data_IF_760116288068
#
_entry.id   IF_760116288068
#
_cell.length_a   1.000
_cell.length_b   1.000
_cell.length_c   1.000
_cell.angle_alpha   90.00
_cell.angle_beta   90.00
_cell.angle_gamma   90.00
#
_symmetry.space_group_name_H-M   'P 1'
#
loop_
_entity.id
_entity.type
_entity.pdbx_description
1 polymer ?
#
# COMPACT_ATOMS: atom_id res chain seq x y z
N UNK A 1 21.98 -8.53 1.01
CA UNK A 1 20.74 -8.28 1.60
C UNK A 1 19.46 -8.39 0.51
N UNK A 2 18.91 -9.05 0.62
CA UNK A 2 17.83 -9.45 0.00
C UNK A 2 16.52 -8.61 -0.57
N UNK A 3 16.38 -8.91 -1.84
CA UNK A 3 15.54 -7.79 -3.12
C UNK A 3 14.11 -8.87 -2.77
N UNK A 4 13.24 -7.51 -2.31
CA UNK A 4 11.66 -8.36 -2.96
C UNK A 4 10.77 -7.16 -3.88
N UNK A 5 10.17 -8.06 -4.62
CA UNK A 5 9.14 -7.17 -6.17
C UNK A 5 8.53 -7.50 -5.81
N UNK A 6 7.14 -6.24 -5.86
CA UNK A 6 5.75 -6.61 -5.30
C UNK A 6 5.24 -5.63 -6.78
N UNK A 7 4.34 -6.31 -7.00
CA UNK A 7 3.30 -5.62 -7.96
C UNK A 7 1.56 -5.18 -7.69
N UNK A 8 1.76 -3.88 -8.06
CA UNK A 8 0.85 -3.41 -7.74
C UNK A 8 -0.14 -3.93 -8.01
N UNK A 9 -1.65 -3.67 -7.07
CA UNK A 9 -2.59 -4.38 -7.33
C UNK A 9 -3.48 -3.46 -6.89
N UNK A 10 -3.72 -2.51 -6.27
CA UNK A 10 -4.64 -1.53 -6.02
C UNK A 10 -4.44 0.27 -5.87
N UNK A 11 -5.03 0.71 -6.21
CA UNK A 11 -4.48 2.72 -5.79
C UNK A 11 -5.79 3.12 -5.42
N UNK A 12 -5.82 3.89 -4.25
CA UNK A 12 -7.25 4.45 -4.01
C UNK A 12 -6.91 5.69 -3.06
N UNK A 13 -7.79 6.65 -3.02
CA UNK A 13 -7.76 7.59 -2.32
C UNK A 13 -8.61 7.83 -1.11
N UNK A 14 -8.35 7.55 0.03
CA UNK A 14 -9.30 7.71 1.14
C UNK A 14 -9.29 8.59 2.26
N UNK A 15 -9.79 9.10 3.12
CA UNK A 15 -10.18 9.69 4.25
C UNK A 15 -8.87 9.11 5.32
N UNK A 16 -8.02 10.31 6.12
CA UNK A 16 -6.67 10.24 6.78
C UNK A 16 -6.94 8.98 8.15
N UNK A 17 -8.31 8.52 8.22
CA UNK A 17 -9.27 7.99 9.32
C UNK A 17 -9.46 6.61 9.16
N UNK A 18 -9.53 6.26 7.68
CA UNK A 18 -9.58 5.10 6.71
C UNK A 18 -8.41 3.91 7.28
N UNK A 19 -8.42 3.18 8.49
CA UNK A 19 -7.66 2.09 9.04
C UNK A 19 -7.34 1.15 8.19
N UNK A 20 -8.86 0.88 7.50
CA UNK A 20 -8.80 -0.79 7.05
C UNK A 20 -8.18 -0.75 5.57
N UNK A 21 -7.63 0.45 5.12
CA UNK A 21 -6.73 0.00 4.21
C UNK A 21 -5.24 -0.63 5.10
N UNK A 22 -4.83 -0.58 5.80
CA UNK A 22 -3.34 -1.75 6.69
C UNK A 22 -3.98 -2.32 6.70
N UNK A 23 -5.02 -3.28 7.33
CA UNK A 23 -5.38 -4.14 7.32
C UNK A 23 -5.05 -5.58 6.93
N UNK A 24 -4.37 -6.67 7.62
CA UNK A 24 -3.69 -7.97 6.57
C UNK A 24 -4.91 -8.72 6.16
N UNK A 25 -4.53 -8.72 4.74
CA UNK A 25 -5.65 -9.86 4.19
C UNK A 25 -5.13 -11.47 4.66
N UNK A 26 -5.64 -12.44 4.55
CA UNK A 26 -4.87 -13.73 5.19
C UNK A 26 -4.59 -14.19 3.92
N UNK A 27 -3.17 -15.17 3.98
CA UNK A 27 -2.73 -15.59 2.68
C UNK A 27 -1.92 -14.55 1.90
N UNK A 28 -1.77 -13.33 1.88
CA UNK A 28 -1.54 -12.54 1.34
C UNK A 28 -0.44 -12.17 1.98
N UNK A 29 0.85 -11.32 0.74
CA UNK A 29 1.95 -10.61 1.56
C UNK A 29 2.12 -9.22 0.70
N UNK A 30 1.68 -8.07 1.57
CA UNK A 30 1.05 -6.62 0.93
C UNK A 30 2.22 -5.83 1.72
N UNK A 31 2.23 -4.87 0.59
CA UNK A 31 3.09 -3.49 0.68
C UNK A 31 2.07 -2.68 0.44
N UNK A 32 2.18 -1.75 1.49
CA UNK A 32 1.28 -0.44 1.34
C UNK A 32 2.02 1.19 1.44
N UNK A 33 2.16 1.66 0.53
CA UNK A 33 2.63 3.22 0.50
C UNK A 33 1.60 4.24 0.57
N UNK A 34 1.84 5.09 1.20
CA UNK A 34 0.85 6.18 1.78
C UNK A 34 1.64 7.55 1.14
N UNK A 35 0.99 8.48 0.49
CA UNK A 35 1.04 9.98 0.63
C UNK A 35 0.04 10.76 0.82
N UNK A 36 0.32 12.04 1.59
CA UNK A 36 -0.92 12.85 1.62
C UNK A 36 -1.45 13.60 0.03
N UNK A 37 -2.42 14.13 -0.35
CA UNK A 37 -2.92 14.69 -1.89
C UNK A 37 -2.36 15.86 -1.34
N UNK A 38 -1.96 16.93 -2.15
CA UNK A 38 -1.90 18.20 -2.32
C UNK A 38 -3.26 19.27 -2.88
N UNK A 39 -3.48 19.95 -2.56
CA UNK A 39 -2.55 20.81 -1.67
C UNK A 39 -3.34 21.05 0.22
N UNK A 40 -4.93 20.44 0.14
CA UNK A 40 -5.38 20.53 1.17
C UNK A 40 -5.05 19.41 2.64
N UNK A 41 -4.14 18.53 2.18
CA UNK A 41 -3.93 16.93 2.51
C UNK A 41 -4.79 16.51 3.76
N UNK A 42 -6.07 16.93 2.94
CA UNK A 42 -7.04 16.05 3.71
C UNK A 42 -7.46 14.69 3.15
N UNK A 43 -6.82 14.06 2.25
CA UNK A 43 -6.71 12.67 1.91
C UNK A 43 -5.31 11.78 1.65
N UNK A 44 -5.40 10.63 1.52
CA UNK A 44 -4.49 10.15 1.25
C UNK A 44 -4.26 9.50 0.05
N UNK A 45 -3.33 9.79 -0.55
CA UNK A 45 -3.47 8.40 -1.83
C UNK A 45 -3.02 7.04 -0.73
N UNK A 46 -3.05 6.12 -1.36
CA UNK A 46 -2.88 4.71 -0.98
C UNK A 46 -2.63 4.00 -2.09
N UNK A 47 -1.05 3.07 -2.25
CA UNK A 47 -0.85 2.15 -3.55
C UNK A 47 -0.25 1.07 -2.54
N UNK A 48 -1.37 -0.25 -3.16
CA UNK A 48 -1.27 -1.04 -2.73
C UNK A 48 -0.17 -2.59 -3.56
N UNK A 49 0.30 -2.89 -3.33
CA UNK A 49 1.30 -4.36 -3.71
C UNK A 49 1.04 -5.52 -3.24
N UNK A 50 0.98 -6.39 -4.09
CA UNK A 50 1.41 -7.96 -3.35
C UNK A 50 2.93 -8.70 -3.89
N UNK A 51 3.25 -8.89 -2.88
CA UNK A 51 4.37 -9.84 -3.11
C UNK A 51 4.67 -10.84 -4.41
N UNK A 52 5.57 -10.67 -4.92
CA UNK A 52 5.69 -11.25 -6.38
C UNK A 52 6.99 -12.37 -6.48
N UNK A 53 8.14 -11.60 -5.97
CA UNK A 53 9.44 -12.28 -5.83
C UNK A 53 9.91 -11.95 -4.80
N UNK A 54 10.94 -13.15 -3.93
CA UNK A 54 12.27 -12.94 -3.09
C UNK A 54 13.59 -12.99 -3.67
N UNK A 55 14.48 -12.28 -3.69
CA UNK A 55 15.69 -12.44 -4.16
C UNK A 55 16.56 -12.27 -3.12
N UNK A 56 17.34 -13.93 -2.85
CA UNK A 56 18.56 -13.26 -1.81
C UNK A 56 19.83 -13.27 -2.46
#
# INVERSE_FOLDING_TARGET
GTKYEYRVTEQMVVDPDNVGVMEPTEGKSLVSLQTCTLPDYKQRLIVQGELVETRS
#
